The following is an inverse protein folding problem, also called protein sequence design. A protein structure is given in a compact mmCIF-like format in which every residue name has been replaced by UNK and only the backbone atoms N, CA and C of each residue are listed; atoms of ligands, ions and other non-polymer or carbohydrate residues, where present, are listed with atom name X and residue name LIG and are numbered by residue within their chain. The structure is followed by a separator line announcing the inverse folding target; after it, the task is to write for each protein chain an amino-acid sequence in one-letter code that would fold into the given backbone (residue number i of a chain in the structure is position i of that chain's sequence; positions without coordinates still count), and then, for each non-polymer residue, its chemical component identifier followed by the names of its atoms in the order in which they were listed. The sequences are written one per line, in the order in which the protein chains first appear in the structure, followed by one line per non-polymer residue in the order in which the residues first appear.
data_IF_800709453799
#
_entry.id   IF_800709453799
#
_cell.length_a   1.000
_cell.length_b   1.000
_cell.length_c   1.000
_cell.angle_alpha   90.00
_cell.angle_beta   90.00
_cell.angle_gamma   90.00
#
_symmetry.space_group_name_H-M   'P 1'
#
loop_
_entity.id
_entity.type
_entity.pdbx_description
1 polymer ?
#
# COMPACT_ATOMS: atom_id res chain seq x y z
N UNK A 1 47.98 11.61 -59.98
CA UNK A 1 46.60 11.16 -60.39
C UNK A 1 45.61 11.87 -59.36
N UNK A 2 44.92 13.20 -59.11
CA UNK A 2 44.51 13.64 -58.33
C UNK A 2 44.53 14.06 -56.76
N UNK A 3 44.59 15.30 -56.40
CA UNK A 3 44.52 16.62 -56.19
C UNK A 3 43.12 17.09 -55.43
N UNK A 4 43.01 17.82 -54.68
CA UNK A 4 42.03 18.25 -53.94
C UNK A 4 41.89 17.84 -52.55
N UNK A 5 42.50 18.36 -51.49
CA UNK A 5 42.13 19.88 -50.65
C UNK A 5 40.91 20.53 -50.67
N UNK A 6 40.94 20.60 -49.09
CA UNK A 6 39.28 21.61 -48.60
C UNK A 6 40.68 22.03 -47.40
N UNK A 7 40.21 23.34 -47.20
CA UNK A 7 40.90 23.99 -46.21
C UNK A 7 40.43 24.48 -45.19
N UNK A 8 41.26 24.85 -44.11
CA UNK A 8 40.85 25.78 -42.98
C UNK A 8 39.74 26.40 -42.89
N UNK A 9 38.90 26.06 -41.22
CA UNK A 9 39.34 27.41 -40.39
C UNK A 9 38.55 27.37 -39.43
N UNK A 10 39.25 27.89 -38.10
CA UNK A 10 38.23 28.23 -36.91
C UNK A 10 38.75 27.30 -35.78
N UNK A 11 39.41 28.01 -34.81
CA UNK A 11 39.49 28.42 -33.38
C UNK A 11 39.62 29.36 -33.13
N UNK A 12 39.31 30.39 -31.45
CA UNK A 12 38.83 29.38 -30.88
C UNK A 12 37.63 30.52 -29.72
N UNK A 13 37.27 30.80 -28.36
CA UNK A 13 37.43 30.11 -27.61
C UNK A 13 36.36 30.25 -26.70
N UNK A 14 36.04 28.83 -25.19
CA UNK A 14 35.69 28.93 -23.92
C UNK A 14 34.21 30.07 -23.57
N UNK A 15 33.46 28.80 -23.30
CA UNK A 15 33.22 29.29 -21.48
C UNK A 15 32.40 28.21 -20.98
N UNK A 16 33.25 27.64 -19.84
CA UNK A 16 33.08 27.61 -18.62
C UNK A 16 31.58 27.92 -17.75
N UNK A 17 30.78 26.70 -17.42
CA UNK A 17 29.99 26.37 -16.67
C UNK A 17 30.43 24.90 -15.71
N UNK A 18 31.49 25.10 -14.89
CA UNK A 18 31.35 24.31 -13.72
C UNK A 18 30.24 23.72 -12.81
N UNK A 19 29.51 22.61 -12.76
CA UNK A 19 29.28 22.13 -11.14
C UNK A 19 29.14 20.27 -11.29
N UNK A 20 29.56 19.83 -10.36
CA UNK A 20 29.88 18.24 -10.49
C UNK A 20 28.64 17.87 -9.49
N UNK A 21 28.59 16.69 -9.35
CA UNK A 21 27.58 15.28 -8.61
C UNK A 21 26.15 16.40 -8.86
N UNK A 22 25.57 14.83 -9.27
CA UNK A 22 23.84 14.82 -8.59
C UNK A 22 23.90 13.17 -8.65
N UNK A 23 23.59 12.10 -8.00
CA UNK A 23 23.67 11.19 -7.46
C UNK A 23 22.77 10.31 -8.51
N UNK A 24 22.68 9.38 -9.17
CA UNK A 24 21.26 8.27 -9.26
C UNK A 24 20.19 8.85 -8.51
N UNK A 25 19.32 8.75 -9.38
CA UNK A 25 18.51 8.95 -9.57
C UNK A 25 17.67 7.65 -9.27
N UNK A 26 17.23 6.98 -8.22
CA UNK A 26 16.51 5.79 -7.88
C UNK A 26 15.39 5.88 -8.69
N UNK A 27 14.74 5.34 -9.86
CA UNK A 27 13.78 4.46 -10.48
C UNK A 27 12.35 4.88 -10.13
N UNK A 28 11.77 6.07 -10.58
CA UNK A 28 10.42 6.40 -9.99
C UNK A 28 9.61 5.01 -10.90
N UNK A 29 9.96 3.54 -10.53
CA UNK A 29 9.36 2.58 -10.81
C UNK A 29 7.93 1.94 -9.27
N UNK A 30 8.06 2.75 -8.22
CA UNK A 30 7.19 2.01 -7.50
C UNK A 30 6.17 2.62 -6.94
N UNK A 31 5.20 3.10 -7.81
CA UNK A 31 3.77 3.37 -7.83
C UNK A 31 2.72 2.98 -8.89
N UNK A 32 3.46 1.99 -9.89
CA UNK A 32 2.45 1.35 -10.40
C UNK A 32 1.75 -0.24 -10.17
N UNK A 33 2.25 -0.78 -9.44
CA UNK A 33 2.07 -2.11 -8.93
C UNK A 33 1.15 -2.73 -7.75
N UNK A 34 -0.18 -1.67 -7.76
CA UNK A 34 -0.82 -1.19 -6.90
C UNK A 34 -2.41 -2.25 -7.19
N UNK A 35 -2.43 -2.40 -8.50
CA UNK A 35 -3.80 -2.92 -8.85
C UNK A 35 -3.49 -4.64 -9.23
N UNK A 36 -2.73 -5.30 -8.39
CA UNK A 36 -3.13 -6.30 -8.82
C UNK A 36 -4.84 -6.69 -7.95
N UNK A 37 -5.52 -7.28 -8.47
CA UNK A 37 -6.90 -7.95 -8.27
C UNK A 37 -6.44 -8.84 -6.80
N UNK A 38 -5.64 -7.90 -5.76
CA UNK A 38 -5.91 -8.91 -4.63
C UNK A 38 -7.10 -9.62 -4.20
N UNK A 39 -7.08 -10.91 -4.50
CA UNK A 39 -8.59 -11.95 -3.87
C UNK A 39 -8.51 -11.89 -2.39
N UNK A 40 -9.60 -12.00 -2.08
CA UNK A 40 -9.81 -11.94 -0.72
C UNK A 40 -9.28 -12.76 0.35
N UNK A 41 -8.81 -14.19 -0.51
CA UNK A 41 -7.81 -15.19 -0.04
C UNK A 41 -6.67 -14.92 0.28
N UNK A 42 -6.30 -13.61 -0.47
CA UNK A 42 -4.30 -13.85 -0.78
C UNK A 42 -4.60 -12.61 0.60
N UNK A 43 -5.35 -11.57 0.77
CA UNK A 43 -4.84 -11.29 1.77
C UNK A 43 -5.29 -11.20 3.04
N UNK A 44 -6.20 -12.54 3.31
CA UNK A 44 -6.36 -13.42 4.86
C UNK A 44 -4.85 -13.99 4.72
N UNK A 45 -4.54 -14.47 4.13
CA UNK A 45 -2.78 -15.31 4.10
C UNK A 45 -2.11 -14.12 4.09
N UNK A 46 -1.81 -13.08 3.61
CA UNK A 46 -0.66 -12.35 4.06
C UNK A 46 -1.00 -11.18 5.82
N UNK A 47 -2.48 -11.23 5.93
CA UNK A 47 -2.83 -11.02 7.29
C UNK A 47 -2.17 -12.01 8.52
N UNK A 48 -2.47 -13.55 8.10
CA UNK A 48 -1.74 -14.25 9.27
C UNK A 48 0.06 -14.79 9.28
N UNK A 49 0.26 -14.01 7.95
CA UNK A 49 1.91 -13.91 7.72
C UNK A 49 2.33 -12.74 8.69
N UNK A 50 1.70 -11.70 8.28
CA UNK A 50 2.29 -10.32 8.85
C UNK A 50 1.75 -10.10 10.64
N UNK A 51 0.96 -10.99 10.69
CA UNK A 51 0.29 -10.69 12.04
C UNK A 51 1.06 -11.38 13.35
N UNK A 52 1.85 -10.28 14.34
CA UNK A 52 2.15 -9.84 15.65
C UNK A 52 1.93 -10.67 16.49
N UNK A 53 0.28 -10.53 16.44
CA UNK A 53 -0.21 -10.66 17.54
C UNK A 53 -1.62 -10.61 17.90
N UNK A 54 -2.18 -11.04 18.58
CA UNK A 54 -3.95 -10.52 18.93
C UNK A 54 -4.30 -9.41 19.60
N UNK A 55 -5.08 -7.81 19.03
CA UNK A 55 -5.15 -7.26 19.57
C UNK A 55 -6.68 -6.93 20.45
N UNK A 56 -6.95 -6.69 21.32
CA UNK A 56 -8.26 -6.28 22.00
C UNK A 56 -9.11 -5.23 21.11
N UNK A 57 -10.16 -5.54 20.95
CA UNK A 57 -11.25 -5.08 20.41
C UNK A 57 -12.07 -3.90 21.28
N UNK A 58 -11.83 -2.41 21.08
CA UNK A 58 -12.11 -1.07 21.92
C UNK A 58 -13.98 -1.63 21.94
N UNK A 59 -14.63 -1.15 22.74
CA UNK A 59 -16.15 -1.21 23.42
C UNK A 59 -17.14 -0.41 22.05
N UNK A 60 -16.78 0.33 21.47
CA UNK A 60 -17.51 1.15 20.33
C UNK A 60 -17.23 -0.06 18.59
N UNK A 61 -16.17 -0.72 19.11
CA UNK A 61 -16.09 -1.90 17.80
C UNK A 61 -17.10 -2.99 18.21
N UNK A 62 -16.94 -3.34 19.67
CA UNK A 62 -18.19 -4.59 20.00
C UNK A 62 -19.45 -4.15 20.14
N UNK A 63 -19.71 -3.20 20.43
CA UNK A 63 -21.05 -2.63 19.75
C UNK A 63 -21.28 -2.19 18.34
N UNK A 64 -20.41 -1.99 18.01
CA UNK A 64 -20.78 -1.88 16.53
C UNK A 64 -20.48 -3.41 15.79
N UNK A 65 -20.10 -4.26 16.15
CA UNK A 65 -20.27 -5.79 15.62
C UNK A 65 -21.23 -6.27 15.70
N UNK A 66 -21.77 -6.28 17.11
CA UNK A 66 -23.04 -6.74 17.43
C UNK A 66 -24.09 -5.96 16.78
N UNK A 67 -24.48 -4.28 16.18
CA UNK A 67 -25.21 -4.08 15.47
C UNK A 67 -24.94 -4.54 14.13
N UNK A 68 -24.49 -4.85 13.49
CA UNK A 68 -24.32 -5.41 12.09
C UNK A 68 -24.90 -6.63 11.99
N UNK A 69 -26.05 -6.41 11.45
CA UNK A 69 -27.09 -7.85 10.91
C UNK A 69 -26.27 -8.66 10.31
N UNK A 70 -26.21 -10.36 10.70
CA UNK A 70 -25.44 -11.18 9.94
C UNK A 70 -25.99 -10.78 8.66
N UNK A 71 -25.59 -11.60 7.21
CA UNK A 71 -25.93 -11.39 6.13
C UNK A 71 -25.90 -12.17 6.09
N UNK A 72 -27.16 -13.16 5.75
CA UNK A 72 -27.57 -14.53 5.48
C UNK A 72 -26.99 -15.01 4.00
N UNK A 73 -26.02 -14.64 3.42
CA UNK A 73 -25.14 -14.93 2.12
C UNK A 73 -24.95 -16.73 1.99
N UNK A 74 -25.53 -17.67 1.65
CA UNK A 74 -25.46 -18.77 0.60
C UNK A 74 -23.97 -18.94 -0.04
N UNK A 75 -23.44 -17.72 -0.60
CA UNK A 75 -22.80 -17.60 -1.56
C UNK A 75 -21.67 -16.78 -0.87
N UNK A 76 -20.08 -16.55 -0.84
CA UNK A 76 -18.81 -16.46 -0.10
C UNK A 76 -20.01 -14.97 0.04
N UNK A 77 -19.89 -14.72 1.37
CA UNK A 77 -19.83 -13.27 1.84
C UNK A 77 -18.47 -12.87 2.53
N UNK A 78 -18.23 -11.69 1.47
CA UNK A 78 -16.71 -11.11 1.58
C UNK A 78 -16.23 -10.73 2.80
N UNK A 79 -16.91 -10.59 4.25
CA UNK A 79 -17.02 -10.20 5.21
C UNK A 79 -17.87 -10.39 6.65
N UNK A 80 -17.97 -11.71 7.24
CA UNK A 80 -19.17 -11.90 7.63
C UNK A 80 -18.81 -11.36 9.64
N UNK A 81 -19.56 -11.03 10.09
CA UNK A 81 -19.14 -10.77 11.85
C UNK A 81 -17.70 -11.07 12.32
N UNK A 82 -17.97 -12.41 12.10
CA UNK A 82 -16.37 -13.36 13.16
C UNK A 82 -15.08 -13.23 11.70
N UNK A 83 -15.64 -12.97 10.90
CA UNK A 83 -14.23 -12.01 9.92
C UNK A 83 -14.02 -10.61 10.63
N UNK A 84 -14.75 -9.97 10.12
CA UNK A 84 -14.45 -8.93 10.81
C UNK A 84 -13.57 -8.55 12.31
N UNK A 85 -14.06 -9.21 12.95
CA UNK A 85 -13.71 -9.67 14.67
C UNK A 85 -12.25 -10.53 14.19
N UNK A 86 -12.25 -11.01 13.72
CA UNK A 86 -10.72 -11.66 13.52
C UNK A 86 -9.66 -10.88 12.98
N UNK A 87 -10.08 -9.83 11.77
CA UNK A 87 -9.35 -8.68 10.75
C UNK A 87 -9.14 -8.17 12.25
N UNK A 88 -9.82 -7.21 12.85
CA UNK A 88 -9.89 -6.20 13.66
C UNK A 88 -8.77 -6.79 15.09
N UNK A 89 -9.33 -7.95 15.51
CA UNK A 89 -8.40 -8.61 16.46
C UNK A 89 -6.79 -9.06 15.78
N UNK A 90 -6.47 -8.76 14.64
CA UNK A 90 -5.03 -8.62 14.83
C UNK A 90 -3.75 -7.57 15.25
N UNK A 91 -2.93 -7.84 15.38
CA UNK A 91 -2.29 -6.86 15.34
C UNK A 91 -1.13 -7.13 14.71
N UNK A 92 -0.71 -6.08 14.11
CA UNK A 92 0.49 -5.49 12.79
C UNK A 92 1.42 -4.61 13.28
N UNK A 93 2.94 -4.71 13.25
CA UNK A 93 3.91 -3.98 13.41
C UNK A 93 3.72 -2.28 12.71
N UNK A 94 4.40 -1.16 14.03
CA UNK A 94 3.57 -0.07 13.32
C UNK A 94 4.79 0.42 12.75
N UNK A 95 6.12 0.02 13.08
CA UNK A 95 7.30 0.11 12.28
C UNK A 95 7.25 -0.37 10.94
N UNK A 96 6.61 -1.77 10.50
CA UNK A 96 6.88 -2.26 9.05
C UNK A 96 5.89 -1.22 8.20
N UNK A 97 6.62 -0.81 7.06
CA UNK A 97 6.48 0.04 6.32
C UNK A 97 6.38 -0.39 5.30
N UNK A 98 6.41 -2.17 4.98
CA UNK A 98 6.39 -2.84 3.97
C UNK A 98 4.93 -2.69 3.13
N UNK A 99 4.87 -2.80 1.47
CA UNK A 99 3.70 -2.34 0.84
C UNK A 99 2.62 -4.10 1.25
N UNK A 100 2.75 -4.83 1.33
CA UNK A 100 2.24 -6.15 1.93
C UNK A 100 1.66 -5.21 3.28
N UNK A 101 1.97 -4.68 4.38
CA UNK A 101 1.71 -4.64 5.85
C UNK A 101 0.59 -3.32 5.46
N UNK A 102 1.14 -2.43 4.53
CA UNK A 102 -0.03 -1.20 4.33
C UNK A 102 -1.33 -1.35 3.71
N UNK A 103 -1.57 -2.46 2.82
CA UNK A 103 -2.59 -3.10 2.28
C UNK A 103 -3.14 -3.56 3.31
N UNK A 104 -2.67 -5.01 4.70
CA UNK A 104 -3.60 -5.44 5.60
C UNK A 104 -4.24 -4.20 6.79
N UNK A 105 -2.95 -3.05 6.93
CA UNK A 105 -3.25 -1.85 7.90
C UNK A 105 -4.37 -0.78 7.01
N UNK A 106 -4.80 -0.47 6.33
CA UNK A 106 -5.79 -0.58 5.56
C UNK A 106 -6.99 -1.29 5.50
N UNK A 107 -6.71 -2.33 5.17
CA UNK A 107 -7.87 -3.48 5.36
C UNK A 107 -8.33 -3.05 7.14
N UNK A 108 -7.14 -3.06 7.48
CA UNK A 108 -8.09 -3.19 9.50
C UNK A 108 -8.90 -1.81 9.67
N UNK A 109 -8.41 -0.90 9.11
CA UNK A 109 -9.18 0.69 8.71
C UNK A 109 -9.79 0.58 8.00
N UNK A 110 -10.44 -0.01 7.37
CA UNK A 110 -11.69 0.46 6.63
C UNK A 110 -12.45 -0.63 7.06
N UNK A 111 -12.10 -1.75 7.54
CA UNK A 111 -13.35 -2.58 8.35
C UNK A 111 -13.40 -1.99 9.84
N UNK A 112 -12.52 -0.88 10.50
CA UNK A 112 -13.05 -0.47 11.77
C UNK A 112 -13.81 0.93 11.59
N UNK A 113 -13.39 1.80 10.46
CA UNK A 113 -14.72 2.53 9.87
C UNK A 113 -15.69 2.19 9.25
N UNK A 114 -16.06 1.00 9.40
CA UNK A 114 -17.70 0.31 8.64
C UNK A 114 -18.04 -0.06 9.84
N UNK A 115 -17.11 -1.09 11.00
CA UNK A 115 -17.63 -1.09 12.25
C UNK A 115 -18.75 -0.02 13.24
N UNK A 116 -17.50 1.21 13.16
CA UNK A 116 -17.61 2.36 13.68
C UNK A 116 -19.24 2.95 13.50
N UNK A 117 -19.17 3.36 12.10
CA UNK A 117 -20.25 3.54 10.95
C UNK A 117 -21.96 3.00 11.53
N UNK A 118 -21.70 1.70 12.32
CA UNK A 118 -22.67 0.91 12.50
C UNK A 118 -23.12 1.53 13.94
N UNK A 119 -22.39 1.64 14.70
CA UNK A 119 -22.66 2.41 15.82
C UNK A 119 -23.55 4.11 15.51
N UNK A 120 -24.88 4.26 15.37
CA UNK A 120 -25.43 5.44 15.01
C UNK A 120 -24.84 6.73 16.45
N UNK A 121 -23.73 6.45 17.13
CA UNK A 121 -23.38 6.93 18.42
C UNK A 121 -21.97 7.32 18.06
N UNK A 122 -21.59 8.64 17.40
CA UNK A 122 -20.44 9.38 17.08
C UNK A 122 -19.55 9.87 17.97
#
# INVERSE_FOLDING_TARGET
LKACRFVRAGAPPRDLCTHPLFLAAPQLHRAEEMASLVVPSDITILENKLSVGKRRLGMFEWTGLLMTAPMLHIHYSKLDRGDMRAVLGKRYDPEDSSPAAQIVKRRQESVHKFVLSKNFLW
#
